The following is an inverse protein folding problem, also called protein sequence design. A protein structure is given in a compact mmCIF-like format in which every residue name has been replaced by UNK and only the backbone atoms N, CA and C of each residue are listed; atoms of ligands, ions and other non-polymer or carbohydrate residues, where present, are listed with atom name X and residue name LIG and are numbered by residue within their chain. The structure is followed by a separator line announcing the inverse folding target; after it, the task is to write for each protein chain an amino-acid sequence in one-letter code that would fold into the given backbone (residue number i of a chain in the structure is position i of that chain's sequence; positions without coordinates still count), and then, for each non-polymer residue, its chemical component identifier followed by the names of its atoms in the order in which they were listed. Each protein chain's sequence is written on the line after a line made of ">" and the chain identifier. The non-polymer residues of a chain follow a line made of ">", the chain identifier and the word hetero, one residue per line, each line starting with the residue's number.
data_IF_501421325821
#
_entry.id   IF_501421325821
#
_cell.length_a   1.000
_cell.length_b   1.000
_cell.length_c   1.000
_cell.angle_alpha   90.00
_cell.angle_beta   90.00
_cell.angle_gamma   90.00
#
_symmetry.space_group_name_H-M   'P 1'
#
loop_
_entity.id
_entity.type
_entity.pdbx_description
1 polymer ?
#
# COMPACT_ATOMS: atom_id res chain seq x y z
N UNK A 1 57.19 15.38 -27.02
CA UNK A 1 56.92 15.61 -25.95
C UNK A 1 55.27 15.38 -25.49
N UNK A 2 55.15 14.02 -25.36
CA UNK A 2 53.36 13.50 -25.27
C UNK A 2 53.04 14.18 -23.17
N UNK A 3 52.62 15.20 -23.04
CA UNK A 3 52.17 15.66 -21.88
C UNK A 3 51.04 14.73 -20.93
N UNK A 4 51.21 13.58 -20.02
CA UNK A 4 50.53 13.34 -19.48
C UNK A 4 49.92 13.55 -18.45
N UNK A 5 48.26 13.88 -18.76
CA UNK A 5 46.57 14.09 -18.30
C UNK A 5 45.76 14.06 -18.70
N UNK A 6 45.75 13.26 -19.42
CA UNK A 6 44.47 12.71 -20.42
C UNK A 6 44.20 11.38 -19.88
N UNK A 7 43.40 11.52 -18.26
CA UNK A 7 42.56 10.44 -17.62
C UNK A 7 42.09 11.27 -16.43
N UNK A 8 41.08 11.00 -16.02
CA UNK A 8 39.74 11.48 -15.34
C UNK A 8 38.58 12.15 -15.95
N UNK A 9 38.31 10.96 -17.41
CA UNK A 9 37.01 11.19 -17.80
C UNK A 9 36.12 10.37 -17.53
N UNK A 10 35.39 10.52 -15.58
CA UNK A 10 34.66 9.37 -15.01
C UNK A 10 33.97 9.67 -13.79
N UNK A 11 33.51 11.04 -13.99
CA UNK A 11 32.87 12.02 -12.33
C UNK A 11 31.71 12.32 -13.03
N UNK A 12 30.80 12.27 -13.98
CA UNK A 12 29.78 12.66 -14.43
C UNK A 12 28.58 11.93 -14.34
N UNK A 13 28.88 10.86 -13.84
CA UNK A 13 27.58 9.31 -13.31
C UNK A 13 28.24 8.88 -12.27
N UNK A 14 28.38 9.21 -10.97
CA UNK A 14 28.21 8.35 -9.69
C UNK A 14 27.40 9.38 -9.19
N UNK A 15 26.07 8.74 -9.19
CA UNK A 15 25.18 8.85 -7.77
C UNK A 15 25.83 8.65 -6.42
N UNK A 16 25.96 9.85 -6.09
CA UNK A 16 27.20 9.76 -4.79
C UNK A 16 26.61 8.85 -3.75
N UNK A 17 27.19 7.41 -3.61
CA UNK A 17 25.88 6.45 -2.54
C UNK A 17 26.25 6.49 -1.08
N UNK A 18 25.45 8.28 -1.10
CA UNK A 18 25.29 8.09 0.50
C UNK A 18 24.19 8.95 0.68
N UNK A 19 23.25 8.47 1.41
CA UNK A 19 21.89 8.89 2.14
C UNK A 19 21.05 10.02 0.76
N UNK A 20 20.36 8.98 -0.51
CA UNK A 20 19.08 10.03 -0.48
C UNK A 20 18.20 9.42 0.79
N UNK A 21 18.01 10.37 1.56
CA UNK A 21 16.88 10.33 2.15
C UNK A 21 15.74 10.35 1.67
N UNK A 22 15.31 9.53 0.86
CA UNK A 22 13.75 10.14 0.49
C UNK A 22 13.01 10.31 1.46
N UNK A 23 12.98 12.03 1.61
CA UNK A 23 11.96 12.63 2.67
C UNK A 23 10.40 12.46 1.88
N UNK A 24 9.78 11.72 3.00
CA UNK A 24 8.34 11.71 2.31
C UNK A 24 7.93 13.25 2.24
N UNK A 25 7.45 13.33 1.07
CA UNK A 25 6.61 14.75 0.60
C UNK A 25 5.30 14.70 0.46
N UNK A 26 4.84 13.24 0.88
CA UNK A 26 3.49 13.09 0.88
C UNK A 26 2.43 13.20 1.63
N UNK A 27 1.19 14.43 1.57
CA UNK A 27 0.28 15.06 2.52
C UNK A 27 0.01 13.99 3.57
N UNK A 28 0.30 13.09 4.21
CA UNK A 28 -0.25 11.93 4.87
C UNK A 28 -0.49 13.00 6.38
N UNK A 29 -1.74 12.07 6.73
CA UNK A 29 -2.37 11.92 8.63
C UNK A 29 -2.61 10.17 8.49
N UNK A 30 -1.24 10.80 9.85
CA UNK A 30 -0.81 9.43 10.59
C UNK A 30 -0.93 9.51 11.87
N UNK A 31 -1.74 8.07 12.18
CA UNK A 31 -2.45 7.84 13.74
C UNK A 31 -1.53 6.65 13.91
N UNK A 32 -0.77 6.55 15.34
CA UNK A 32 -0.44 5.12 15.90
C UNK A 32 -1.62 4.90 17.15
N UNK A 33 -2.13 3.93 16.71
CA UNK A 33 -2.90 3.10 17.80
C UNK A 33 -2.01 2.24 18.74
N UNK A 34 -1.50 2.25 19.89
CA UNK A 34 -0.35 2.10 20.52
C UNK A 34 -0.83 1.31 21.67
N UNK A 35 -0.87 0.32 21.89
CA UNK A 35 -1.68 -1.08 22.66
C UNK A 35 -0.56 -0.50 24.27
N UNK A 36 -1.45 -0.54 25.38
CA UNK A 36 -1.45 -0.05 26.88
C UNK A 36 -1.72 -1.23 27.31
N UNK A 37 -1.60 -1.91 27.07
CA UNK A 37 -2.78 -3.25 27.99
C UNK A 37 -1.31 -3.84 28.91
N UNK A 38 -2.07 -4.70 30.11
CA UNK A 38 -1.08 -5.33 30.85
C UNK A 38 -0.26 -6.00 30.55
N UNK A 39 -0.23 -6.29 29.47
CA UNK A 39 0.52 -7.92 28.82
C UNK A 39 1.74 -7.21 28.21
N UNK A 40 1.54 -5.88 27.74
CA UNK A 40 2.89 -4.98 27.23
C UNK A 40 3.28 -4.71 28.71
N UNK A 41 3.30 -4.16 29.37
CA UNK A 41 3.93 -3.75 30.37
C UNK A 41 4.66 -2.39 30.14
N UNK A 42 5.26 -1.74 31.19
CA UNK A 42 5.91 -0.42 31.49
C UNK A 42 7.34 -0.10 30.26
N UNK A 43 7.73 -1.29 30.48
CA UNK A 43 9.49 -1.57 29.81
C UNK A 43 9.15 -1.22 28.37
N UNK A 44 8.28 -2.88 27.89
CA UNK A 44 7.94 -2.91 26.74
C UNK A 44 7.15 -1.48 25.84
N UNK A 45 6.37 -0.93 26.45
CA UNK A 45 5.41 0.23 26.06
C UNK A 45 6.70 1.71 25.80
N UNK A 46 7.72 1.58 26.99
CA UNK A 46 8.37 2.41 25.92
C UNK A 46 9.43 2.22 24.72
N UNK A 47 9.36 0.75 24.46
CA UNK A 47 10.09 0.23 23.04
C UNK A 47 9.21 0.99 21.72
N UNK A 48 7.85 0.42 22.44
CA UNK A 48 7.02 1.03 21.49
C UNK A 48 6.61 2.52 20.83
N UNK A 49 7.09 3.28 22.32
CA UNK A 49 7.44 4.40 22.02
C UNK A 49 8.25 5.08 21.13
N UNK A 50 9.54 4.23 21.12
CA UNK A 50 11.03 4.71 20.77
C UNK A 50 10.93 4.31 19.59
N UNK A 51 9.56 2.82 18.97
CA UNK A 51 9.62 2.31 17.72
C UNK A 51 8.87 3.99 16.94
N UNK A 52 7.78 4.42 17.80
CA UNK A 52 7.11 5.70 17.02
C UNK A 52 7.96 6.63 16.58
N UNK A 53 9.41 7.09 17.43
CA UNK A 53 10.05 8.14 17.65
C UNK A 53 10.83 7.85 16.20
N UNK A 54 11.17 6.55 16.04
CA UNK A 54 12.24 6.29 15.31
C UNK A 54 11.94 6.44 14.03
N UNK A 55 10.49 5.68 13.66
CA UNK A 55 10.14 6.30 12.31
C UNK A 55 9.71 7.56 11.93
N UNK A 56 9.87 8.57 12.87
CA UNK A 56 9.05 9.75 12.64
C UNK A 56 10.53 10.56 11.74
N UNK A 57 11.68 10.03 12.27
CA UNK A 57 13.04 10.65 11.80
C UNK A 57 13.09 11.21 10.16
N UNK A 58 12.13 10.21 9.36
CA UNK A 58 12.14 10.08 8.00
C UNK A 58 11.30 11.23 7.77
N UNK A 59 10.08 11.31 8.06
CA UNK A 59 8.83 12.12 7.53
C UNK A 59 9.10 13.41 7.66
N UNK A 60 9.02 14.55 7.07
CA UNK A 60 9.04 15.75 7.17
C UNK A 60 7.19 16.03 7.85
N UNK A 61 7.48 16.82 9.14
CA UNK A 61 6.46 17.11 9.87
C UNK A 61 5.84 18.65 9.66
N UNK A 62 4.43 18.76 9.23
CA UNK A 62 4.33 20.09 8.97
C UNK A 62 2.67 20.02 8.40
N UNK A 63 2.38 21.63 8.01
CA UNK A 63 0.80 21.66 7.53
C UNK A 63 0.63 21.19 5.90
N UNK A 64 1.77 21.17 5.04
CA UNK A 64 1.73 20.78 3.99
C UNK A 64 2.61 19.48 3.83
N UNK A 65 3.16 18.60 4.91
CA UNK A 65 3.91 17.33 4.62
C UNK A 65 2.90 16.36 5.62
N UNK A 66 3.78 15.55 6.84
CA UNK A 66 2.82 14.49 7.18
C UNK A 66 2.27 15.65 9.09
N UNK A 67 1.17 14.65 9.39
CA UNK A 67 0.35 15.51 10.78
C UNK A 67 0.32 14.08 11.15
N UNK A 68 0.83 13.72 12.69
CA UNK A 68 1.01 12.90 14.03
C UNK A 68 -0.08 13.27 14.84
N UNK A 69 -0.89 12.11 14.72
CA UNK A 69 -2.02 11.58 16.24
C UNK A 69 -1.68 10.69 17.14
N UNK A 70 -1.57 10.37 18.01
CA UNK A 70 -1.54 9.17 18.61
C UNK A 70 -2.64 8.96 19.58
N UNK A 71 -2.95 7.30 19.52
CA UNK A 71 -4.06 7.03 20.74
C UNK A 71 -3.32 5.78 20.97
N UNK A 72 -3.52 5.92 22.84
CA UNK A 72 -3.01 4.60 23.48
C UNK A 72 -4.36 3.76 23.74
N UNK A 73 -4.47 2.62 23.95
CA UNK A 73 -5.60 2.00 24.13
C UNK A 73 -5.40 0.95 25.20
N UNK A 74 -6.16 0.15 26.24
CA UNK A 74 -6.13 -0.92 26.81
C UNK A 74 -7.60 -1.38 26.93
N UNK A 75 -8.24 -1.08 28.36
CA UNK A 75 -9.15 -1.23 28.56
C UNK A 75 -10.35 0.10 27.85
N UNK A 76 -10.13 1.40 27.59
CA UNK A 76 -10.00 2.53 27.42
C UNK A 76 -9.30 3.01 26.29
N UNK A 77 -9.72 3.39 24.95
CA UNK A 77 -8.98 4.50 24.17
C UNK A 77 -8.54 5.79 25.02
N UNK A 78 -7.54 6.37 24.96
CA UNK A 78 -7.01 7.74 25.13
C UNK A 78 -6.55 8.40 24.12
N UNK A 79 -7.08 9.47 23.58
CA UNK A 79 -6.40 10.20 22.99
C UNK A 79 -4.83 10.49 24.01
N UNK A 80 -3.71 11.03 23.06
CA UNK A 80 -2.05 11.80 23.44
C UNK A 80 -2.47 12.60 23.09
N UNK A 81 -2.98 12.90 21.90
CA UNK A 81 -2.62 14.11 21.06
C UNK A 81 -3.45 13.79 19.09
N UNK A 82 -3.93 14.86 18.94
CA UNK A 82 -4.73 15.01 17.58
C UNK A 82 -3.51 15.48 16.63
N UNK A 83 -3.92 14.85 15.22
CA UNK A 83 -3.00 15.56 14.06
C UNK A 83 -3.17 16.95 14.14
N UNK A 84 -3.74 18.03 14.49
CA UNK A 84 -3.23 19.01 14.61
C UNK A 84 -2.85 19.68 15.81
N UNK A 85 -2.09 18.86 16.54
CA UNK A 85 -1.26 19.48 17.94
C UNK A 85 0.24 19.68 17.77
N UNK A 86 0.59 19.17 17.19
CA UNK A 86 2.30 19.71 16.67
C UNK A 86 3.01 19.28 15.01
N UNK A 87 3.34 20.79 14.62
CA UNK A 87 3.86 20.89 13.55
C UNK A 87 5.26 20.96 13.93
N UNK A 88 5.82 20.98 14.62
CA UNK A 88 7.32 20.82 14.67
C UNK A 88 7.71 19.40 15.62
N UNK A 89 8.68 18.69 14.35
CA UNK A 89 9.11 17.14 14.66
C UNK A 89 9.64 17.37 15.99
N UNK A 90 10.68 18.13 16.55
CA UNK A 90 10.88 18.06 17.69
C UNK A 90 10.37 17.96 19.06
N UNK A 91 9.14 18.77 18.76
CA UNK A 91 8.54 18.90 20.43
C UNK A 91 7.11 17.93 20.16
N UNK A 92 7.12 17.20 18.72
CA UNK A 92 6.58 16.10 18.35
C UNK A 92 6.87 14.73 19.66
N UNK A 93 8.60 14.37 18.87
CA UNK A 93 9.13 13.39 19.70
C UNK A 93 8.94 13.70 21.16
N UNK A 94 9.10 15.19 20.99
CA UNK A 94 9.36 14.89 22.87
C UNK A 94 8.10 14.68 23.90
N UNK A 95 6.66 15.19 22.74
CA UNK A 95 5.44 14.93 23.48
C UNK A 95 5.48 13.13 23.36
N UNK A 96 5.71 12.67 22.66
CA UNK A 96 5.48 10.95 22.55
C UNK A 96 6.21 10.42 23.98
N UNK A 97 7.39 10.85 24.34
CA UNK A 97 8.51 10.13 25.22
C UNK A 97 7.67 10.51 26.74
N UNK A 98 6.81 11.55 26.85
CA UNK A 98 5.88 11.97 28.12
C UNK A 98 4.26 11.12 27.94
N UNK A 99 4.11 10.03 26.78
CA UNK A 99 3.26 9.08 27.18
C UNK A 99 3.03 8.57 28.00
N UNK A 100 1.86 8.62 29.47
CA UNK A 100 2.39 7.74 30.45
C UNK A 100 2.01 6.07 29.61
N UNK A 101 2.46 4.92 30.23
CA UNK A 101 1.68 3.74 30.36
C UNK A 101 0.39 3.42 31.96
N UNK A 102 -0.41 2.90 30.66
CA UNK A 102 -1.72 2.70 30.60
C UNK A 102 -1.70 0.87 31.10
N UNK A 103 -2.77 0.61 31.99
CA UNK A 103 -2.87 -0.95 32.31
C UNK A 103 -4.52 -1.30 32.29
N UNK A 104 -4.53 -2.74 31.65
CA UNK A 104 -5.98 -3.03 31.69
C UNK A 104 -5.80 -4.00 30.54
N UNK A 105 -7.29 -4.23 29.67
CA UNK A 105 -6.95 -5.72 29.08
C UNK A 105 -7.05 -5.14 27.38
N UNK A 106 -7.15 -5.49 26.43
CA UNK A 106 -6.50 -5.02 24.98
C UNK A 106 -8.19 -5.17 24.08
N UNK A 107 -8.53 -3.39 24.30
CA UNK A 107 -10.21 -3.55 23.75
C UNK A 107 -9.82 -2.96 22.75
N UNK A 108 -9.39 -3.54 21.24
CA UNK A 108 -8.70 -3.14 20.38
C UNK A 108 -9.73 -2.41 18.95
N UNK A 109 -11.77 -3.26 19.28
CA UNK A 109 -12.58 -2.85 18.37
C UNK A 109 -12.58 -1.44 18.62
N UNK A 110 -12.98 -1.18 20.28
CA UNK A 110 -13.24 0.00 20.69
C UNK A 110 -12.59 1.10 20.41
N UNK A 111 -10.75 0.96 20.23
CA UNK A 111 -9.82 1.94 19.86
C UNK A 111 -9.90 1.87 18.71
N UNK A 112 -9.51 1.44 17.25
CA UNK A 112 -10.63 1.34 16.35
C UNK A 112 -11.53 2.10 15.74
N UNK A 113 -12.97 2.15 16.62
CA UNK A 113 -13.78 3.08 16.81
C UNK A 113 -13.54 4.61 16.98
N UNK A 114 -12.63 4.95 18.09
CA UNK A 114 -12.11 6.06 18.56
C UNK A 114 -11.39 6.30 17.85
N UNK A 115 -10.83 6.09 16.64
CA UNK A 115 -9.35 6.48 15.53
C UNK A 115 -10.58 6.43 14.81
N UNK A 116 -11.65 6.53 14.01
CA UNK A 116 -12.98 6.42 13.36
C UNK A 116 -13.66 7.74 13.28
N UNK A 117 -13.63 8.26 14.97
CA UNK A 117 -14.97 9.02 15.44
C UNK A 117 -14.17 10.45 16.18
N UNK A 118 -13.03 10.02 16.48
CA UNK A 118 -11.97 11.23 16.89
C UNK A 118 -11.22 11.60 16.42
N UNK A 119 -10.19 10.64 15.40
CA UNK A 119 -8.87 11.57 14.95
C UNK A 119 -9.11 11.59 13.70
N UNK A 120 -9.84 10.47 12.62
CA UNK A 120 -9.54 10.99 11.32
C UNK A 120 -11.27 11.76 11.14
N UNK A 121 -11.45 13.14 11.46
CA UNK A 121 -12.09 14.06 11.71
C UNK A 121 -11.84 15.32 11.36
N UNK A 122 -12.37 16.55 10.28
CA UNK A 122 -11.45 17.56 10.53
C UNK A 122 -11.71 18.63 11.64
N UNK A 123 -11.77 18.46 12.76
CA UNK A 123 -11.75 18.99 14.13
C UNK A 123 -10.33 18.75 14.99
N UNK A 124 -9.95 17.16 14.29
CA UNK A 124 -8.85 16.97 14.97
C UNK A 124 -7.55 17.18 13.89
N UNK A 125 -7.67 17.83 12.88
CA UNK A 125 -6.56 18.38 11.95
C UNK A 125 -6.55 17.19 10.73
N UNK A 126 -7.77 16.43 10.68
CA UNK A 126 -7.72 15.56 9.52
C UNK A 126 -8.02 16.33 8.61
N UNK A 127 -6.92 16.19 6.92
CA UNK A 127 -7.41 16.86 5.95
C UNK A 127 -7.98 16.01 4.24
N UNK A 128 -8.46 16.73 4.04
CA UNK A 128 -9.22 16.19 2.91
C UNK A 128 -8.30 15.39 1.54
N UNK A 129 -7.44 16.71 1.81
CA UNK A 129 -6.18 16.01 0.92
C UNK A 129 -4.79 15.50 1.51
N UNK A 130 -4.64 14.63 2.29
CA UNK A 130 -3.62 13.92 2.73
C UNK A 130 -4.25 12.59 2.47
N UNK A 131 -3.56 11.46 2.73
CA UNK A 131 -3.49 10.41 3.23
C UNK A 131 -3.76 9.69 4.19
N UNK A 132 -4.95 9.24 4.65
CA UNK A 132 -4.83 8.55 6.11
C UNK A 132 -4.09 7.02 6.05
N UNK A 133 -3.22 7.36 6.95
CA UNK A 133 -2.39 5.68 7.75
C UNK A 133 -2.69 5.76 9.06
N UNK A 134 -3.34 4.42 9.67
CA UNK A 134 -3.50 4.10 10.99
C UNK A 134 -2.49 2.93 10.83
N UNK A 135 -1.75 3.05 11.94
CA UNK A 135 -0.48 2.17 12.22
C UNK A 135 -1.01 1.31 13.85
N UNK A 136 -1.29 0.06 13.76
CA UNK A 136 -2.09 -0.24 15.17
C UNK A 136 -0.57 -1.22 15.61
N UNK A 137 -0.46 -0.95 16.97
CA UNK A 137 0.90 -1.79 17.37
C UNK A 137 -0.19 -2.62 18.51
N UNK A 138 0.39 -4.03 18.63
CA UNK A 138 -0.70 -4.74 20.07
C UNK A 138 0.38 -6.39 19.90
N UNK A 139 0.22 -6.57 21.03
CA UNK A 139 0.86 -7.88 21.84
C UNK A 139 0.08 -8.51 21.85
N UNK A 140 -1.78 -8.65 21.39
CA UNK A 140 -2.71 -9.28 21.72
C UNK A 140 -3.80 -9.63 20.95
N UNK A 141 -5.05 -10.17 21.41
CA UNK A 141 -5.88 -10.56 20.83
C UNK A 141 -7.06 -9.58 21.83
N UNK A 142 -7.99 -8.73 20.24
CA UNK A 142 -9.17 -8.08 20.75
C UNK A 142 -9.77 -9.23 21.50
N UNK A 143 -11.17 -8.96 22.33
CA UNK A 143 -12.14 -9.61 23.23
C UNK A 143 -13.17 -9.79 22.05
N UNK A 144 -13.35 -9.03 20.95
CA UNK A 144 -14.19 -8.95 19.92
C UNK A 144 -13.22 -9.01 18.45
N UNK A 145 -13.06 -9.43 17.86
CA UNK A 145 -12.91 -10.29 16.97
C UNK A 145 -13.79 -9.35 15.88
N UNK A 146 -14.90 -10.30 15.50
CA UNK A 146 -15.73 -9.29 15.05
C UNK A 146 -16.30 -7.85 14.42
N UNK A 147 -15.95 -7.01 16.15
CA UNK A 147 -16.48 -5.59 16.14
C UNK A 147 -15.13 -5.22 15.44
N UNK A 148 -13.61 -5.63 15.98
CA UNK A 148 -12.45 -5.48 15.72
C UNK A 148 -12.31 -5.04 13.86
N UNK A 149 -12.77 -6.13 12.88
CA UNK A 149 -12.71 -5.99 12.03
C UNK A 149 -14.19 -5.08 10.83
N UNK A 150 -15.27 -5.31 12.11
CA UNK A 150 -16.25 -4.06 11.75
C UNK A 150 -15.26 -2.60 11.32
N UNK A 151 -15.07 -2.66 12.33
CA UNK A 151 -14.41 -1.05 12.75
C UNK A 151 -13.52 -0.73 11.88
N UNK A 152 -12.55 -1.85 11.36
CA UNK A 152 -11.39 -1.57 10.28
C UNK A 152 -12.04 -1.30 9.19
N UNK A 153 -12.74 -2.20 8.81
CA UNK A 153 -13.96 -1.80 7.63
C UNK A 153 -14.30 -0.54 6.93
N UNK A 154 -14.77 0.19 8.34
CA UNK A 154 -15.20 1.27 8.08
C UNK A 154 -14.24 2.49 7.93
N UNK A 155 -12.27 2.55 8.23
CA UNK A 155 -11.92 2.93 8.12
C UNK A 155 -11.44 2.48 6.71
N UNK A 156 -11.57 1.10 6.05
CA UNK A 156 -10.95 1.27 4.38
C UNK A 156 -11.83 1.60 3.93
N UNK A 157 -13.30 1.49 3.98
CA UNK A 157 -14.39 2.42 3.54
C UNK A 157 -14.31 3.85 2.94
N UNK A 158 -13.39 4.81 3.93
CA UNK A 158 -12.80 6.04 3.82
C UNK A 158 -11.37 6.26 3.47
N UNK A 159 -10.88 4.91 3.05
CA UNK A 159 -9.60 4.82 1.76
C UNK A 159 -8.39 5.24 3.30
N UNK A 160 -8.50 5.23 4.40
CA UNK A 160 -8.09 5.16 5.24
C UNK A 160 -7.09 3.15 4.89
N UNK A 161 -5.63 3.93 5.01
CA UNK A 161 -4.59 2.46 4.86
C UNK A 161 -4.22 1.99 6.56
N UNK A 162 -4.51 1.18 6.35
CA UNK A 162 -4.21 0.52 7.52
C UNK A 162 -3.22 -0.21 7.62
N UNK A 163 -1.94 0.05 9.04
CA UNK A 163 -0.54 -1.23 9.08
C UNK A 163 -0.82 -1.85 10.38
N UNK A 164 -1.24 -3.05 10.44
CA UNK A 164 -0.98 -3.56 11.64
C UNK A 164 0.26 -4.54 11.94
N UNK A 165 1.16 -4.28 13.13
CA UNK A 165 2.04 -4.92 13.73
C UNK A 165 1.85 -5.62 15.17
N UNK A 166 1.85 -7.04 15.18
CA UNK A 166 2.23 -7.89 16.21
C UNK A 166 3.38 -7.88 16.61
N UNK A 167 2.85 -8.11 17.85
CA UNK A 167 4.51 -8.44 18.39
C UNK A 167 4.14 -9.41 19.41
N UNK A 168 5.43 -10.51 19.35
CA UNK A 168 5.34 -11.50 19.89
C UNK A 168 4.33 -12.65 19.64
N UNK A 169 4.15 -13.40 20.75
CA UNK A 169 3.18 -15.12 20.24
C UNK A 169 1.69 -14.38 20.35
N UNK A 170 1.40 -13.34 21.41
CA UNK A 170 0.33 -12.81 21.45
C UNK A 170 -0.82 -12.47 20.69
N UNK A 171 -0.40 -11.95 19.55
CA UNK A 171 -0.79 -11.25 18.98
C UNK A 171 -1.75 -12.24 17.53
N UNK A 172 -2.87 -12.15 17.54
CA UNK A 172 -4.06 -12.41 16.55
C UNK A 172 -3.35 -12.48 15.23
N UNK A 173 -2.87 -13.30 14.37
CA UNK A 173 -2.31 -13.58 12.88
C UNK A 173 -3.90 -12.91 11.91
N UNK A 174 -4.84 -14.13 12.61
CA UNK A 174 -6.31 -13.63 11.99
C UNK A 174 -6.74 -12.11 11.99
N UNK A 175 -6.33 -12.00 13.23
CA UNK A 175 -7.13 -10.55 13.31
C UNK A 175 -6.16 -9.70 12.84
N UNK A 176 -4.97 -9.49 12.75
CA UNK A 176 -4.40 -8.72 12.25
C UNK A 176 -4.41 -8.63 10.35
N UNK A 177 -4.42 -9.62 10.30
CA UNK A 177 -4.58 -9.90 8.45
C UNK A 177 -5.97 -9.49 8.30
N UNK A 178 -6.92 -9.54 9.12
CA UNK A 178 -8.19 -8.70 8.59
C UNK A 178 -8.62 -7.33 8.80
N UNK A 179 -7.79 -6.54 9.72
CA UNK A 179 -7.33 -5.09 9.28
C UNK A 179 -7.55 -4.53 8.52
N UNK A 180 -5.84 -4.99 7.78
CA UNK A 180 -5.30 -4.41 6.36
C UNK A 180 -6.41 -4.52 5.44
N UNK A 181 -6.13 -3.48 4.36
CA UNK A 181 -6.69 -4.43 2.99
C UNK A 181 -5.66 -5.04 2.12
N UNK A 182 -4.56 -5.19 2.18
CA UNK A 182 -3.26 -5.26 1.72
C UNK A 182 -2.11 -6.62 2.52
N UNK A 183 -2.05 -7.98 2.34
CA UNK A 183 -1.47 -8.79 3.21
C UNK A 183 0.24 -7.68 3.39
N UNK A 184 0.78 -7.09 2.33
CA UNK A 184 1.76 -6.89 2.90
C UNK A 184 2.14 -5.31 3.95
N UNK A 185 0.93 -5.30 4.48
CA UNK A 185 1.28 -4.05 5.62
C UNK A 185 0.66 -4.66 6.98
N UNK A 186 0.69 -5.75 7.00
CA UNK A 186 1.14 -6.85 8.40
C UNK A 186 2.20 -7.68 8.50
N UNK A 187 3.19 -6.96 9.43
CA UNK A 187 3.99 -7.51 10.61
C UNK A 187 3.87 -7.71 11.53
N UNK A 188 4.69 -8.86 11.53
CA UNK A 188 4.68 -9.88 13.17
C UNK A 188 6.43 -9.80 13.34
N UNK A 189 6.82 -9.38 14.69
CA UNK A 189 7.95 -9.10 15.00
C UNK A 189 7.99 -10.21 16.32
N UNK A 190 9.05 -11.21 16.89
CA UNK A 190 9.33 -11.86 17.80
C UNK A 190 9.11 -11.27 18.79
N UNK A 191 9.42 -9.95 19.27
CA UNK A 191 9.16 -9.57 20.52
C UNK A 191 9.30 -7.40 19.83
N UNK A 192 9.46 -6.72 21.71
CA UNK A 192 9.51 -5.93 21.29
C UNK A 192 11.03 -4.94 20.76
N UNK A 193 11.83 -5.60 21.18
CA UNK A 193 13.16 -5.35 20.62
C UNK A 193 13.41 -4.91 19.08
N UNK A 194 12.64 -5.96 18.05
CA UNK A 194 12.79 -6.37 17.09
C UNK A 194 11.47 -5.53 16.42
N UNK A 195 10.76 -4.81 17.35
CA UNK A 195 9.97 -3.10 16.52
C UNK A 195 10.99 -2.32 15.86
N UNK A 196 12.69 -2.13 16.17
CA UNK A 196 13.34 -1.75 15.42
C UNK A 196 13.94 -1.71 14.08
N UNK A 197 13.88 -3.29 13.42
CA UNK A 197 13.59 -3.73 12.55
C UNK A 197 12.36 -2.84 11.15
N UNK A 198 11.51 -2.94 11.80
CA UNK A 198 10.26 -2.30 10.81
C UNK A 198 10.11 -0.61 11.10
N UNK A 199 10.75 -0.32 11.34
CA UNK A 199 10.27 1.20 11.28
C UNK A 199 10.50 1.85 10.10
N UNK A 200 11.71 1.84 9.63
CA UNK A 200 11.53 2.17 7.51
C UNK A 200 10.34 1.59 6.99
N UNK A 201 9.56 0.44 7.62
CA UNK A 201 8.47 -0.14 6.46
C UNK A 201 7.46 0.34 7.00
N UNK A 202 7.30 1.50 8.21
CA UNK A 202 6.31 2.61 8.12
C UNK A 202 6.11 3.77 7.13
N UNK A 203 7.43 4.00 7.02
CA UNK A 203 7.73 5.01 6.02
C UNK A 203 7.18 4.65 4.60
N UNK A 204 8.07 3.52 4.73
CA UNK A 204 7.85 2.98 3.19
C UNK A 204 6.61 2.87 3.03
N UNK A 205 6.27 2.22 3.64
CA UNK A 205 4.27 2.10 3.33
C UNK A 205 3.89 3.46 3.09
N UNK A 206 3.64 4.56 4.25
CA UNK A 206 3.30 5.82 4.50
C UNK A 206 3.57 6.55 2.99
N UNK A 207 4.58 6.38 2.81
CA UNK A 207 5.48 7.45 1.53
C UNK A 207 5.64 6.60 0.23
N UNK A 208 4.60 5.55 0.44
CA UNK A 208 4.98 4.43 -1.27
C UNK A 208 3.70 4.62 -0.85
N UNK A 209 2.59 5.14 -0.61
CA UNK A 209 1.11 5.24 -0.75
C UNK A 209 1.05 6.05 -2.14
N UNK A 210 1.85 6.36 -3.01
CA UNK A 210 2.01 7.20 -4.05
C UNK A 210 1.06 8.21 -4.30
N UNK A 211 1.35 8.83 -4.84
CA UNK A 211 0.73 10.57 -5.69
C UNK A 211 -0.08 9.53 -6.21
N UNK A 212 -1.88 9.18 -5.87
CA UNK A 212 -2.28 8.79 -6.46
C UNK A 212 -2.50 8.87 -8.44
N UNK A 213 -1.93 7.96 -8.62
CA UNK A 213 -1.37 7.61 -9.99
C UNK A 213 -1.58 6.76 -10.80
N UNK A 214 -1.74 6.75 -12.04
CA UNK A 214 -1.94 5.46 -13.46
C UNK A 214 -0.21 5.02 -13.15
N UNK A 215 0.36 3.74 -12.99
CA UNK A 215 1.55 3.35 -12.96
C UNK A 215 1.63 3.20 -14.70
N UNK A 216 0.64 3.16 -15.68
CA UNK A 216 0.73 3.24 -16.81
C UNK A 216 -0.16 4.12 -17.36
N UNK A 217 0.47 4.93 -19.08
CA UNK A 217 -0.17 5.97 -18.96
C UNK A 217 -1.58 5.58 -20.26
N UNK A 218 -2.48 6.75 -19.99
CA UNK A 218 -3.92 6.43 -21.17
C UNK A 218 -4.61 4.59 -20.56
N UNK A 219 -5.17 4.68 -19.38
CA UNK A 219 -6.03 3.85 -18.56
C UNK A 219 -7.13 3.72 -19.05
N UNK A 220 -7.66 5.13 -19.34
CA UNK A 220 -8.73 5.12 -20.56
C UNK A 220 -9.33 4.06 -21.67
N UNK A 221 -7.92 3.78 -22.37
CA UNK A 221 -8.17 2.66 -23.31
C UNK A 221 -8.41 1.55 -23.09
N UNK A 222 -8.12 1.09 -21.94
CA UNK A 222 -8.86 -0.39 -21.29
C UNK A 222 -9.96 -0.74 -20.36
N UNK A 223 -10.56 1.27 -20.88
CA UNK A 223 -12.10 0.94 -20.59
C UNK A 223 -12.69 0.64 -19.35
N UNK A 224 -13.66 1.31 -18.63
CA UNK A 224 -14.09 1.20 -17.18
C UNK A 224 -14.34 -0.11 -16.59
N UNK A 225 -14.86 -1.11 -17.62
CA UNK A 225 -14.50 -2.77 -17.08
C UNK A 225 -13.79 -3.21 -16.73
N UNK A 226 -12.58 -2.28 -17.23
CA UNK A 226 -10.74 -2.95 -16.54
C UNK A 226 -10.99 -2.93 -15.38
N UNK A 227 -11.34 -2.05 -14.57
CA UNK A 227 -11.50 -1.68 -13.38
C UNK A 227 -12.13 -2.85 -12.55
N UNK A 228 -13.36 -3.46 -13.01
CA UNK A 228 -14.35 -4.06 -12.30
C UNK A 228 -13.81 -5.72 -12.53
N UNK A 229 -12.80 -5.96 -13.90
CA UNK A 229 -12.81 -7.12 -14.62
C UNK A 229 -11.50 -7.77 -14.08
N UNK A 230 -10.54 -6.50 -14.24
CA UNK A 230 -9.39 -7.30 -13.53
C UNK A 230 -8.77 -6.27 -12.66
N UNK A 231 -9.82 -6.09 -11.76
CA UNK A 231 -9.32 -5.27 -10.05
C UNK A 231 -8.03 -5.63 -9.77
N UNK A 232 -7.17 -6.25 -9.05
CA UNK A 232 -5.91 -6.73 -8.76
C UNK A 232 -4.85 -5.99 -10.22
N UNK A 233 -5.19 -6.82 -11.24
CA UNK A 233 -4.48 -5.88 -12.28
C UNK A 233 -4.76 -4.18 -12.07
N UNK A 234 -5.72 -3.49 -12.30
CA UNK A 234 -6.13 -2.31 -12.17
C UNK A 234 -5.68 -1.55 -10.94
N UNK A 235 -5.67 -2.46 -9.82
CA UNK A 235 -5.37 -1.35 -8.72
C UNK A 235 -3.73 -1.03 -8.65
N UNK A 236 -3.29 -1.73 -9.21
CA UNK A 236 -1.40 -1.65 -9.78
C UNK A 236 -1.24 -0.85 -10.82
N UNK A 237 -2.07 -0.86 -12.09
CA UNK A 237 -2.02 0.06 -13.22
C UNK A 237 -2.36 1.14 -13.48
N UNK A 238 -3.95 0.86 -12.79
CA UNK A 238 -5.04 1.94 -13.46
C UNK A 238 -5.17 2.46 -12.06
N UNK A 239 -4.89 2.83 -10.99
CA UNK A 239 -5.39 3.13 -9.76
C UNK A 239 -5.85 4.46 -9.81
N UNK A 240 -5.70 5.37 -10.28
CA UNK A 240 -6.06 6.94 -10.08
C UNK A 240 -7.51 6.86 -11.87
N UNK A 241 -7.14 6.26 -12.66
CA UNK A 241 -8.47 5.87 -13.48
C UNK A 241 -9.45 5.50 -12.93
N UNK A 242 -9.13 4.39 -11.70
CA UNK A 242 -10.10 3.74 -11.95
C UNK A 242 -10.83 3.84 -10.08
N UNK A 243 -10.31 5.45 -9.86
CA UNK A 243 -10.52 5.48 -8.49
C UNK A 243 -10.47 4.74 -7.18
N UNK A 244 -9.33 3.97 -7.58
CA UNK A 244 -8.91 2.95 -6.65
C UNK A 244 -7.97 3.42 -5.70
N UNK A 245 -7.34 4.24 -5.54
CA UNK A 245 -6.69 5.61 -5.06
C UNK A 245 -7.37 6.82 -5.41
N UNK A 246 -7.51 7.97 -4.57
CA UNK A 246 -8.21 9.00 -4.44
C UNK A 246 -6.81 9.74 -4.38
N UNK A 247 -6.50 10.69 -5.83
CA UNK A 247 -5.75 12.10 -5.47
C UNK A 247 -6.86 12.85 -5.18
N UNK A 248 -6.74 13.78 -3.85
CA UNK A 248 -7.51 14.42 -2.98
C UNK A 248 -7.44 15.99 -3.70
N UNK A 249 -8.22 15.76 -5.56
CA UNK A 249 -8.40 16.76 -5.88
C UNK A 249 -9.86 17.22 -5.92
N UNK A 250 -10.35 17.97 -5.21
CA UNK A 250 -12.05 18.42 -5.24
C UNK A 250 -12.49 18.26 -6.82
N UNK A 251 -12.48 17.34 -7.68
CA UNK A 251 -13.08 17.69 -9.14
C UNK A 251 -14.20 16.39 -9.12
N UNK A 252 -15.66 16.80 -9.33
CA UNK A 252 -16.59 16.20 -9.28
C UNK A 252 -16.63 15.69 -10.75
N UNK A 253 -15.58 13.91 -10.87
CA UNK A 253 -16.04 12.84 -11.94
C UNK A 253 -16.90 11.70 -10.97
N UNK A 254 -18.60 12.11 -11.57
CA UNK A 254 -19.24 11.25 -11.58
C UNK A 254 -19.03 10.38 -12.42
N UNK A 255 -19.20 9.28 -11.81
CA UNK A 255 -18.51 7.91 -13.10
C UNK A 255 -19.75 7.84 -14.40
N UNK A 256 -19.17 7.85 -15.02
CA UNK A 256 -20.14 7.47 -16.13
C UNK A 256 -21.46 6.77 -16.58
N UNK A 257 -22.03 7.32 -16.89
CA UNK A 257 -23.66 6.01 -17.16
C UNK A 257 -22.92 4.78 -17.88
N UNK A 258 -23.17 3.57 -17.00
CA UNK A 258 -23.24 2.50 -17.33
C UNK A 258 -24.18 2.13 -18.47
N UNK A 259 -23.41 2.62 -19.84
CA UNK A 259 -24.15 2.12 -20.99
C UNK A 259 -23.78 0.58 -21.53
N UNK A 260 -24.39 -0.07 -21.63
CA UNK A 260 -24.27 -1.20 -21.80
C UNK A 260 -24.15 -1.48 -23.47
N UNK A 261 -22.82 -1.46 -24.02
CA UNK A 261 -22.42 -1.92 -25.26
C UNK A 261 -21.41 -3.12 -25.08
N UNK A 262 -20.94 -4.07 -25.42
CA UNK A 262 -20.47 -4.83 -25.71
C UNK A 262 -19.42 -4.19 -26.87
N UNK A 263 -18.40 -4.03 -26.17
CA UNK A 263 -16.91 -3.44 -27.15
C UNK A 263 -15.85 -4.42 -26.52
N UNK A 264 -15.40 -6.04 -26.72
CA UNK A 264 -14.28 -6.14 -26.73
C UNK A 264 -13.16 -5.00 -27.60
N UNK A 265 -12.04 -4.79 -26.60
CA UNK A 265 -10.98 -3.86 -27.40
C UNK A 265 -9.80 -5.01 -27.76
N UNK A 266 -9.41 -4.42 -29.14
CA UNK A 266 -8.11 -5.55 -29.50
C UNK A 266 -7.07 -5.15 -29.20
N UNK A 267 -6.16 -6.69 -30.17
CA UNK A 267 -4.67 -6.61 -30.08
C UNK A 267 -4.03 -5.55 -30.20
N UNK A 268 -2.85 -4.94 -29.62
CA UNK A 268 -2.16 -4.45 -30.35
C UNK A 268 -1.29 -4.64 -31.56
N UNK A 269 -1.35 -3.34 -32.41
CA UNK A 269 -0.75 -3.67 -34.10
C UNK A 269 0.22 -5.23 -34.42
N UNK A 270 0.06 -5.58 -35.02
CA UNK A 270 0.98 -6.48 -36.21
C UNK A 270 3.01 -5.67 -35.75
N UNK A 271 3.67 -6.78 -35.44
CA UNK A 271 4.71 -6.66 -35.66
C UNK A 271 5.46 -8.19 -36.63
N UNK A 272 5.82 -7.79 -37.68
CA UNK A 272 6.45 -9.03 -38.32
C UNK A 272 7.07 -10.36 -38.02
N UNK A 273 6.24 -11.55 -37.93
CA UNK A 273 6.61 -12.72 -37.41
C UNK A 273 7.73 -13.04 -38.26
N UNK A 274 9.67 -13.22 -37.91
CA UNK A 274 10.07 -13.98 -38.73
C UNK A 274 10.21 -15.75 -37.95
N UNK A 275 9.91 -16.42 -38.94
CA UNK A 275 9.83 -18.08 -38.53
C UNK A 275 11.61 -18.58 -38.27
N UNK A 276 11.27 -18.85 -36.80
CA UNK A 276 11.92 -20.32 -36.37
C UNK A 276 11.25 -20.96 -35.91
N UNK A 277 11.79 -22.06 -35.57
CA UNK A 277 11.06 -22.92 -34.34
C UNK A 277 11.30 -23.48 -33.18
N UNK A 278 11.15 -22.35 -32.40
CA UNK A 278 11.84 -23.18 -30.94
C UNK A 278 10.15 -22.15 -29.94
N UNK A 279 9.30 -23.42 -29.23
CA UNK A 279 8.79 -22.79 -28.31
C UNK A 279 8.78 -21.67 -27.05
N UNK A 280 8.62 -20.50 -27.70
CA UNK A 280 8.98 -19.54 -26.64
C UNK A 280 7.45 -18.47 -26.39
N UNK A 281 7.59 -17.98 -25.63
CA UNK A 281 6.54 -16.70 -25.32
C UNK A 281 7.15 -15.81 -25.95
N UNK A 282 6.31 -15.12 -27.37
CA UNK A 282 6.83 -14.29 -28.59
C UNK A 282 6.61 -12.57 -27.36
N UNK A 283 5.59 -12.75 -26.32
CA UNK A 283 5.68 -11.05 -25.40
C UNK A 283 6.83 -12.16 -24.00
N UNK A 284 7.47 -11.04 -23.51
CA UNK A 284 8.06 -11.55 -22.24
C UNK A 284 7.59 -11.22 -21.11
N UNK A 285 6.34 -10.69 -20.97
CA UNK A 285 5.40 -10.61 -19.69
C UNK A 285 4.50 -11.83 -19.53
N UNK A 286 3.85 -12.85 -20.32
CA UNK A 286 3.08 -13.85 -20.34
C UNK A 286 2.40 -13.80 -18.66
N UNK A 287 3.07 -14.17 -17.92
CA UNK A 287 3.07 -14.58 -16.49
C UNK A 287 1.84 -13.26 -15.61
N UNK A 288 1.70 -11.41 -16.12
CA UNK A 288 1.18 -10.90 -16.19
C UNK A 288 -0.67 -10.69 -16.62
N UNK A 289 -1.00 -11.30 -17.58
CA UNK A 289 -2.07 -11.32 -18.15
C UNK A 289 -2.98 -12.77 -16.81
N UNK A 290 -2.05 -13.42 -16.24
CA UNK A 290 -2.65 -14.55 -15.08
C UNK A 290 -3.19 -16.16 -16.01
N UNK A 291 -3.53 -16.64 -15.39
CA UNK A 291 -3.85 -18.09 -15.99
C UNK A 291 -5.28 -18.28 -16.81
N UNK A 292 -5.92 -17.38 -16.72
CA UNK A 292 -7.07 -17.09 -17.50
C UNK A 292 -6.97 -17.06 -19.06
N UNK A 293 -5.69 -16.56 -19.26
CA UNK A 293 -5.48 -15.75 -20.64
C UNK A 293 -5.26 -17.16 -21.62
N UNK A 294 -4.76 -18.46 -20.68
CA UNK A 294 -4.26 -19.61 -21.46
C UNK A 294 -6.02 -20.69 -21.77
N UNK A 295 -7.25 -20.51 -21.67
CA UNK A 295 -8.28 -20.78 -21.70
C UNK A 295 -9.26 -20.02 -22.48
N UNK A 296 -10.50 -20.97 -23.05
CA UNK A 296 -11.77 -20.12 -23.37
C UNK A 296 -11.55 -19.90 -24.27
N UNK A 297 -12.15 -18.45 -24.78
CA UNK A 297 -12.16 -17.85 -26.03
C UNK A 297 -10.98 -17.49 -26.38
N UNK A 298 -9.75 -17.03 -25.41
CA UNK A 298 -8.68 -16.38 -25.68
C UNK A 298 -7.46 -17.68 -26.15
N UNK A 299 -7.29 -18.93 -25.89
CA UNK A 299 -6.69 -20.08 -26.07
C UNK A 299 -5.61 -19.82 -27.54
N UNK A 300 -6.72 -19.45 -28.54
CA UNK A 300 -6.05 -19.19 -29.92
C UNK A 300 -4.71 -18.10 -30.07
N UNK A 301 -4.98 -17.02 -29.04
CA UNK A 301 -4.57 -15.91 -29.23
C UNK A 301 -3.21 -16.60 -28.20
N UNK A 302 -3.64 -17.10 -27.17
CA UNK A 302 -2.34 -17.68 -26.21
C UNK A 302 -1.35 -18.51 -26.97
N UNK A 303 -1.76 -19.29 -27.73
CA UNK A 303 -1.16 -20.38 -28.76
C UNK A 303 -0.22 -19.85 -29.82
N UNK A 304 -0.19 -18.47 -29.56
CA UNK A 304 0.72 -17.48 -30.30
C UNK A 304 1.70 -16.50 -30.23
N UNK A 305 1.30 -16.00 -28.92
CA UNK A 305 1.86 -15.50 -28.08
C UNK A 305 2.51 -15.53 -26.59
N UNK A 306 1.77 -16.26 -26.35
CA UNK A 306 2.30 -17.23 -24.99
C UNK A 306 2.27 -18.48 -25.00
N UNK A 307 2.70 -19.15 -25.81
CA UNK A 307 2.69 -20.75 -26.02
C UNK A 307 3.58 -21.45 -25.14
N UNK A 308 4.81 -20.78 -24.65
CA UNK A 308 5.37 -21.21 -23.42
C UNK A 308 4.83 -21.41 -22.31
N UNK A 309 4.02 -20.28 -22.13
CA UNK A 309 3.48 -19.48 -20.57
C UNK A 309 2.25 -20.34 -20.58
N UNK A 310 1.55 -20.51 -21.63
CA UNK A 310 0.10 -21.38 -21.70
C UNK A 310 0.43 -22.80 -22.05
N UNK A 311 1.26 -23.75 -22.09
CA UNK A 311 1.72 -24.53 -21.79
C UNK A 311 1.04 -25.20 -23.70
N UNK A 312 1.20 -24.35 -24.73
CA UNK A 312 0.07 -24.68 -25.85
C UNK A 312 1.25 -24.82 -27.05
N UNK A 313 2.57 -25.24 -26.86
CA UNK A 313 3.15 -25.47 -28.23
C UNK A 313 2.76 -25.92 -29.51
N UNK A 314 2.16 -27.29 -29.01
CA UNK A 314 1.73 -28.11 -29.83
C UNK A 314 0.25 -28.05 -30.76
N UNK A 315 -0.12 -26.59 -29.88
CA UNK A 315 -1.88 -26.26 -31.30
C UNK A 315 -0.96 -25.30 -32.24
N UNK A 316 -0.16 -25.49 -32.81
CA UNK A 316 0.43 -24.08 -34.37
C UNK A 316 0.49 -24.93 -35.21
N UNK A 317 0.12 -26.24 -35.18
CA UNK A 317 0.06 -27.53 -37.06
C UNK A 317 -1.43 -27.88 -37.63
N UNK A 318 -2.69 -27.01 -36.74
CA UNK A 318 -3.73 -27.42 -37.75
C UNK A 318 -4.02 -26.03 -38.76
N UNK A 319 -3.10 -25.70 -40.19
CA UNK A 319 -3.64 -25.01 -41.14
C UNK A 319 -5.26 -25.99 -41.33
N UNK A 320 -6.59 -25.76 -41.88
CA UNK A 320 -7.44 -25.87 -42.68
C UNK A 320 -7.81 -24.48 -43.55
N UNK A 321 -8.07 -25.39 -45.10
CA UNK A 321 -7.83 -24.53 -46.03
C UNK A 321 -9.19 -23.95 -46.02
N UNK A 322 -9.29 -22.40 -46.86
CA UNK A 322 -10.48 -22.00 -46.93
C UNK A 322 -11.28 -22.55 -48.16
N UNK A 323 -12.42 -23.01 -48.41
CA UNK A 323 -13.39 -22.93 -49.64
C UNK A 323 -14.83 -22.49 -49.41
N UNK A 324 -15.09 -21.59 -50.69
CA UNK A 324 -16.13 -21.21 -50.71
C UNK A 324 -17.57 -21.30 -50.71
N UNK A 325 -18.50 -20.63 -50.46
CA UNK A 325 -19.68 -20.14 -51.69
C UNK A 325 -19.55 -18.81 -51.40
#
# INVERSE_FOLDING_TARGET
>A
MMNLLSLILLTFFVCDFKFIECACHDKVDLVYLVDSSGSVGSINFNKEKEFINNSLSQFVIGHNDALVGVVTFSTVPREQFKLNAFLDKAALKYAITKIPYLTGNTHTAEAINFVNNHMFIPSAGDRPDAQNVLVVLTDGQSGDHAKTLQEANRLKQRTTVIIAVGIGSGASKSELNGLVSDPSYVFFVNDFDALKQIHDTVHSVACNLGTCADAIPDCNRFGPNACTAFKGWATINCAHYCGFCHANTATTHRPPPVTTILKTLPPPTTTTATTTSSCVDVIPNCKQYGPTVCLGTYKPWASRNCAYYCKLCYALTAVVPIVGK
#
